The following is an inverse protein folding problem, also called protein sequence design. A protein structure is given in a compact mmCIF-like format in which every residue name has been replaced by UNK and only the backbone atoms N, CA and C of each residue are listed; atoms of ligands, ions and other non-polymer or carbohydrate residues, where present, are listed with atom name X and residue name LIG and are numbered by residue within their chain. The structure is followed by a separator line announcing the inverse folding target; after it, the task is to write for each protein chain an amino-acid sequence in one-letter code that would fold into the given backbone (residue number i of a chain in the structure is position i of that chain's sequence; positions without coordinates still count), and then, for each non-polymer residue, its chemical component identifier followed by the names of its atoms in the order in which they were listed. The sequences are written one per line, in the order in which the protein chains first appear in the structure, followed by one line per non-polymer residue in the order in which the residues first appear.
data_IF_551416639730
#
_entry.id   IF_551416639730
#
_cell.length_a   1.000
_cell.length_b   1.000
_cell.length_c   1.000
_cell.angle_alpha   90.00
_cell.angle_beta   90.00
_cell.angle_gamma   90.00
#
_symmetry.space_group_name_H-M   'P 1'
#
loop_
_entity.id
_entity.type
_entity.pdbx_description
1 polymer ?
#
# COMPACT_ATOMS: atom_id res chain seq x y z
N UNK A 1 -1.72 -19.86 -12.69
CA UNK A 1 -2.16 -19.73 -13.64
C UNK A 1 -3.87 -19.47 -12.96
N UNK A 2 -4.23 -17.65 -14.16
CA UNK A 2 -5.61 -17.06 -13.38
C UNK A 2 -6.50 -17.87 -14.40
N UNK A 3 -6.45 -18.86 -15.42
CA UNK A 3 -7.35 -19.58 -16.22
C UNK A 3 -8.13 -20.46 -15.34
N UNK A 4 -8.05 -20.84 -14.19
CA UNK A 4 -8.29 -21.91 -13.16
C UNK A 4 -9.85 -21.15 -12.50
N UNK A 5 -9.55 -19.65 -12.34
CA UNK A 5 -10.66 -19.10 -11.88
C UNK A 5 -11.75 -18.56 -12.51
N UNK A 6 -13.32 -18.75 -12.29
CA UNK A 6 -14.37 -17.91 -13.32
C UNK A 6 -14.26 -16.83 -13.46
N UNK A 7 -15.03 -16.93 -14.83
CA UNK A 7 -15.22 -15.25 -14.73
C UNK A 7 -15.73 -14.29 -13.66
N UNK A 8 -16.47 -15.13 -13.16
CA UNK A 8 -16.91 -13.83 -12.14
C UNK A 8 -15.84 -13.60 -11.01
N UNK A 9 -15.34 -14.48 -10.56
CA UNK A 9 -14.24 -13.62 -9.57
C UNK A 9 -13.37 -12.83 -10.44
N UNK A 10 -12.50 -13.03 -11.59
CA UNK A 10 -11.88 -12.24 -12.22
C UNK A 10 -12.22 -11.40 -12.49
N UNK A 11 -14.03 -10.62 -12.59
CA UNK A 11 -14.44 -9.86 -12.65
C UNK A 11 -14.77 -9.00 -11.82
N UNK A 12 -15.13 -9.37 -10.47
CA UNK A 12 -15.45 -8.96 -9.12
C UNK A 12 -14.11 -8.16 -9.02
N UNK A 13 -12.52 -8.89 -9.10
CA UNK A 13 -11.14 -8.43 -8.49
C UNK A 13 -11.32 -7.34 -9.90
N UNK A 14 -11.58 -7.41 -10.94
CA UNK A 14 -11.34 -6.29 -12.08
C UNK A 14 -10.63 -6.87 -13.07
N UNK A 15 -11.01 -7.09 -14.62
CA UNK A 15 -9.95 -7.23 -15.64
C UNK A 15 -9.23 -5.98 -15.79
N UNK A 16 -8.15 -5.74 -15.22
CA UNK A 16 -7.45 -5.05 -14.85
C UNK A 16 -6.07 -5.58 -14.73
N UNK A 17 -4.65 -4.95 -14.84
CA UNK A 17 -3.37 -5.58 -13.73
C UNK A 17 -3.25 -5.47 -12.47
N UNK A 18 -4.57 -4.49 -11.79
CA UNK A 18 -4.14 -4.62 -10.48
C UNK A 18 -5.30 -5.66 -9.56
N UNK A 19 -6.05 -5.81 -10.10
CA UNK A 19 -7.38 -6.87 -9.99
C UNK A 19 -6.84 -8.02 -10.00
N UNK A 20 -5.95 -8.47 -11.45
CA UNK A 20 -5.65 -9.84 -11.31
C UNK A 20 -4.34 -10.00 -10.82
N UNK A 21 -3.73 -8.74 -10.24
CA UNK A 21 -2.45 -9.21 -9.45
C UNK A 21 -2.71 -9.63 -8.40
N UNK A 22 -4.09 -8.83 -7.53
CA UNK A 22 -4.43 -9.32 -6.42
C UNK A 22 -5.30 -10.80 -6.15
N UNK A 23 -5.83 -10.95 -7.08
CA UNK A 23 -6.67 -12.45 -7.64
C UNK A 23 -5.42 -13.33 -7.51
N UNK A 24 -4.13 -13.03 -7.98
CA UNK A 24 -3.28 -14.00 -8.32
C UNK A 24 -2.36 -14.30 -6.45
N UNK A 25 -2.39 -12.79 -6.07
CA UNK A 25 -1.70 -12.93 -4.44
C UNK A 25 -2.82 -13.66 -3.60
N UNK A 26 -3.84 -13.31 -3.90
CA UNK A 26 -4.47 -14.74 -3.17
C UNK A 26 -4.51 -16.06 -3.44
N UNK A 27 -4.30 -16.50 -4.41
CA UNK A 27 -3.85 -17.98 -5.00
C UNK A 27 -3.23 -18.19 -4.60
N UNK A 28 -1.83 -17.60 -4.66
CA UNK A 28 -0.72 -17.80 -4.33
C UNK A 28 -0.21 -18.28 -2.59
N UNK A 29 -1.44 -17.29 -1.78
CA UNK A 29 -1.72 -17.64 -0.64
C UNK A 29 -2.27 -19.44 0.01
N UNK A 30 -2.84 -19.76 -1.00
CA UNK A 30 -3.95 -20.59 -0.58
C UNK A 30 -3.03 -21.81 -1.03
N UNK A 31 -2.01 -21.48 -2.25
CA UNK A 31 -1.07 -22.16 -2.33
C UNK A 31 -0.16 -22.43 -1.42
N UNK A 32 0.22 -21.82 -0.31
CA UNK A 32 0.85 -21.81 1.01
C UNK A 32 2.51 -20.92 0.61
N UNK A 33 2.36 -20.11 0.14
CA UNK A 33 3.06 -19.04 0.14
C UNK A 33 2.84 -18.15 1.25
N UNK A 34 3.85 -18.43 2.03
CA UNK A 34 3.48 -17.73 3.29
C UNK A 34 3.99 -15.96 3.57
N UNK A 35 4.25 -15.45 2.52
CA UNK A 35 4.51 -13.73 2.86
C UNK A 35 4.65 -13.33 1.17
N UNK A 36 3.91 -12.41 0.42
CA UNK A 36 3.65 -12.17 -0.47
C UNK A 36 3.55 -10.35 -0.61
N UNK A 37 4.38 -9.94 -1.10
CA UNK A 37 4.43 -8.68 -1.75
C UNK A 37 4.52 -7.85 -3.04
N UNK A 38 3.16 -6.85 -3.23
CA UNK A 38 2.78 -6.50 -4.42
C UNK A 38 2.80 -5.21 -4.71
N UNK A 39 2.85 -4.48 -5.64
CA UNK A 39 2.69 -3.13 -5.54
C UNK A 39 1.60 -2.51 -6.72
N UNK A 40 0.82 -2.20 -6.71
CA UNK A 40 -0.30 -1.41 -7.27
C UNK A 40 0.11 -0.08 -8.34
N UNK A 41 1.18 -0.69 -8.79
CA UNK A 41 1.70 0.58 -9.82
C UNK A 41 1.59 0.12 -11.31
N UNK A 42 1.73 0.60 -12.20
CA UNK A 42 2.03 0.63 -13.69
C UNK A 42 1.14 0.83 -14.48
N UNK A 43 1.15 0.73 -15.32
CA UNK A 43 -0.04 1.68 -16.52
C UNK A 43 -1.50 0.73 -15.98
N UNK A 44 -2.70 1.47 -15.79
CA UNK A 44 -3.65 1.24 -15.67
C UNK A 44 -4.81 2.04 -16.48
N UNK A 45 -5.13 1.54 -18.01
CA UNK A 45 -5.61 1.73 -19.03
C UNK A 45 -4.44 2.86 -20.03
N UNK A 46 -3.40 2.30 -19.87
CA UNK A 46 -2.22 3.32 -20.19
C UNK A 46 -1.89 4.85 -20.09
N UNK A 47 -2.81 5.15 -18.81
CA UNK A 47 -3.03 6.35 -18.45
C UNK A 47 -2.31 6.99 -17.25
N UNK A 48 -2.32 6.03 -16.22
CA UNK A 48 -1.79 6.39 -15.02
C UNK A 48 -0.74 5.29 -14.51
N UNK A 49 0.08 5.57 -14.17
CA UNK A 49 1.58 5.05 -14.19
C UNK A 49 1.96 4.47 -12.48
N UNK A 50 1.89 5.34 -11.74
CA UNK A 50 2.07 5.76 -10.46
C UNK A 50 1.24 6.49 -9.60
N UNK A 51 1.63 6.59 -8.00
CA UNK A 51 0.49 7.22 -6.98
C UNK A 51 1.37 9.16 -7.00
N UNK A 52 2.41 8.90 -7.97
CA UNK A 52 3.43 10.33 -7.52
C UNK A 52 2.99 11.45 -8.31
N UNK A 53 1.47 12.35 -7.46
CA UNK A 53 0.69 12.99 -8.27
C UNK A 53 1.17 14.90 -7.85
N UNK A 54 2.48 14.86 -8.03
CA UNK A 54 2.97 16.50 -8.10
C UNK A 54 2.50 17.04 -9.22
N UNK A 55 2.17 18.40 -8.84
CA UNK A 55 1.53 19.49 -9.70
C UNK A 55 2.04 19.60 -10.75
N UNK A 56 3.25 19.34 -10.62
CA UNK A 56 4.18 19.51 -12.20
C UNK A 56 4.10 18.46 -13.15
N UNK A 57 3.70 17.13 -12.81
CA UNK A 57 3.56 16.16 -13.41
C UNK A 57 2.04 15.52 -13.49
N UNK A 58 1.40 15.51 -12.88
CA UNK A 58 0.22 15.19 -12.54
C UNK A 58 -1.06 16.04 -12.02
N UNK A 59 -2.14 15.97 -12.56
CA UNK A 59 -3.60 16.92 -12.46
C UNK A 59 -4.20 15.83 -10.77
N UNK A 60 -3.69 15.87 -9.69
CA UNK A 60 -3.82 14.70 -8.33
C UNK A 60 -5.34 14.35 -8.82
N UNK A 61 -6.45 15.15 -8.83
CA UNK A 61 -8.08 14.42 -9.22
C UNK A 61 -7.94 13.68 -10.21
N UNK A 62 -7.64 14.05 -11.33
CA UNK A 62 -7.90 13.64 -12.71
C UNK A 62 -7.07 12.47 -12.60
N UNK A 63 -5.51 12.45 -12.05
CA UNK A 63 -5.09 11.01 -11.72
C UNK A 63 -6.08 10.13 -11.19
N UNK A 64 -6.82 10.42 -9.74
CA UNK A 64 -7.49 9.72 -8.60
C UNK A 64 -8.13 8.76 -9.52
N UNK A 65 -9.09 10.04 -10.38
CA UNK A 65 -10.38 9.13 -11.06
C UNK A 65 -10.10 8.14 -11.55
N UNK A 66 -8.71 7.91 -12.02
CA UNK A 66 -8.75 6.66 -12.61
C UNK A 66 -8.35 5.15 -11.68
N UNK A 67 -7.36 6.00 -11.12
CA UNK A 67 -7.01 4.63 -9.97
C UNK A 67 -7.77 4.16 -9.12
N UNK A 68 -8.57 5.06 -8.35
CA UNK A 68 -9.27 5.08 -7.32
C UNK A 68 -10.02 4.28 -7.33
N UNK A 69 -10.95 4.03 -8.65
CA UNK A 69 -11.96 2.95 -8.89
C UNK A 69 -11.57 1.40 -9.42
N UNK A 70 -9.99 1.57 -9.50
CA UNK A 70 -9.28 0.20 -9.91
C UNK A 70 -9.00 -0.23 -8.83
N UNK A 71 -8.35 0.61 -7.85
CA UNK A 71 -7.91 0.51 -6.22
C UNK A 71 -9.06 -0.05 -5.45
N UNK A 72 -9.98 0.40 -5.24
CA UNK A 72 -11.42 -0.09 -4.54
C UNK A 72 -11.84 -1.24 -4.87
N UNK A 73 -11.87 -1.23 -6.12
CA UNK A 73 -12.72 -2.76 -6.51
C UNK A 73 -11.57 -3.94 -6.22
N UNK A 74 -10.28 -4.00 -6.99
CA UNK A 74 -9.67 -5.17 -6.43
C UNK A 74 -9.02 -5.18 -5.03
N UNK A 75 -8.94 -4.21 -4.27
CA UNK A 75 -8.59 -3.83 -2.62
C UNK A 75 -9.56 -4.61 -1.71
N UNK A 76 -10.81 -4.29 -1.87
CA UNK A 76 -12.09 -4.77 -1.39
C UNK A 76 -12.50 -6.26 -1.68
N UNK A 77 -11.98 -6.42 -3.10
CA UNK A 77 -12.62 -7.42 -3.13
C UNK A 77 -11.53 -8.86 -3.26
N UNK A 78 -10.42 -8.37 -2.72
CA UNK A 78 -9.54 -9.30 -1.83
C UNK A 78 -9.75 -10.16 -0.47
N UNK A 79 -10.15 -8.30 0.07
CA UNK A 79 -10.50 -8.75 1.41
C UNK A 79 -11.67 -9.45 1.82
N UNK A 80 -12.39 -9.27 0.58
CA UNK A 80 -14.05 -9.67 0.73
C UNK A 80 -13.73 -11.83 0.74
N UNK A 81 -12.98 -11.97 -0.34
CA UNK A 81 -12.68 -13.11 -0.72
C UNK A 81 -11.54 -13.78 0.21
N UNK A 82 -10.88 -12.89 0.73
CA UNK A 82 -10.26 -13.67 1.77
C UNK A 82 -11.29 -14.09 3.28
N UNK A 83 -12.07 -13.02 3.60
CA UNK A 83 -13.63 -13.35 4.81
C UNK A 83 -13.98 -15.18 4.21
N UNK A 84 -14.64 -14.16 3.01
CA UNK A 84 -15.56 -15.80 2.49
C UNK A 84 -15.03 -17.21 2.16
N UNK A 85 -13.42 -17.20 2.42
CA UNK A 85 -12.99 -18.39 2.00
C UNK A 85 -12.23 -18.91 3.66
N UNK A 86 -12.50 -18.26 4.43
CA UNK A 86 -12.52 -18.94 6.01
C UNK A 86 -11.09 -18.39 6.45
N UNK A 87 -10.33 -17.42 5.82
CA UNK A 87 -8.81 -17.23 5.52
C UNK A 87 -7.90 -16.29 6.19
N UNK A 88 -9.08 -15.32 6.62
CA UNK A 88 -9.57 -14.24 7.97
C UNK A 88 -8.77 -14.58 9.17
N UNK A 89 -8.58 -15.24 9.48
CA UNK A 89 -7.78 -15.99 10.98
C UNK A 89 -6.24 -15.79 10.55
N UNK A 90 -5.90 -16.30 9.48
CA UNK A 90 -4.76 -16.53 9.30
C UNK A 90 -4.35 -15.87 8.09
N UNK A 91 -4.43 -15.13 7.67
CA UNK A 91 -4.00 -14.18 6.43
C UNK A 91 -4.09 -12.74 6.24
N UNK A 92 -3.29 -12.10 7.05
CA UNK A 92 -2.88 -10.20 7.49
C UNK A 92 -2.98 -10.23 6.08
N UNK A 93 -3.78 -9.34 5.80
CA UNK A 93 -3.43 -8.06 4.02
C UNK A 93 -3.24 -6.67 4.94
N UNK A 94 -2.05 -5.97 4.27
CA UNK A 94 -1.69 -5.11 4.72
C UNK A 94 -1.66 -3.90 3.58
N UNK A 95 -2.06 -2.84 3.18
CA UNK A 95 -2.00 -1.81 1.84
C UNK A 95 -1.37 -0.77 2.50
N UNK A 96 -0.17 -0.36 1.79
CA UNK A 96 0.32 0.76 2.33
C UNK A 96 1.04 1.85 1.12
N UNK A 97 1.69 2.55 1.71
CA UNK A 97 2.64 3.20 1.19
C UNK A 97 4.27 3.78 1.71
N UNK A 98 4.35 4.52 1.26
CA UNK A 98 6.11 4.74 1.76
C UNK A 98 5.88 5.77 2.81
N UNK A 99 5.24 6.95 2.66
CA UNK A 99 4.18 8.06 3.42
C UNK A 99 3.38 8.72 2.73
N UNK A 100 2.59 9.46 3.19
CA UNK A 100 1.57 10.40 2.71
C UNK A 100 2.09 11.33 1.77
N UNK A 101 0.80 12.10 1.54
CA UNK A 101 0.54 13.06 1.01
C UNK A 101 0.08 14.35 1.67
N UNK A 102 1.11 15.63 1.17
CA UNK A 102 0.91 16.97 1.96
C UNK A 102 -0.41 16.70 1.71
N UNK A 103 -1.66 17.41 3.33
CA UNK A 103 -3.01 17.55 3.44
C UNK A 103 -3.21 18.98 2.44
N UNK A 104 -2.34 20.14 2.25
CA UNK A 104 -2.20 21.54 1.46
C UNK A 104 -2.37 21.19 -0.02
N UNK A 105 -2.83 21.44 -0.63
CA UNK A 105 -3.34 21.34 -2.30
C UNK A 105 -2.11 22.19 -2.79
N UNK A 106 -1.21 21.84 -3.40
CA UNK A 106 -0.03 23.17 -4.23
C UNK A 106 -0.55 22.84 -5.36
N UNK A 107 -0.61 24.24 -6.17
CA UNK A 107 -0.74 24.67 -7.43
C UNK A 107 0.56 24.92 -8.30
N UNK A 108 1.04 24.42 -9.42
CA UNK A 108 2.35 24.55 -10.28
C UNK A 108 1.93 24.17 -11.92
N UNK A 109 2.48 25.27 -12.67
CA UNK A 109 2.40 24.72 -14.30
C UNK A 109 2.68 23.26 -14.54
N UNK A 110 1.96 23.25 -14.98
CA UNK A 110 2.01 21.80 -15.49
C UNK A 110 3.43 21.86 -16.95
N UNK A 111 4.19 20.35 -16.83
CA UNK A 111 5.11 20.13 -17.86
C UNK A 111 4.54 19.69 -19.25
N UNK A 112 2.87 19.26 -19.25
CA UNK A 112 2.48 18.31 -20.25
C UNK A 112 2.58 16.85 -20.24
N UNK A 113 3.64 16.54 -19.31
CA UNK A 113 4.48 15.31 -19.99
C UNK A 113 3.48 14.15 -19.59
N UNK A 114 2.78 14.37 -18.06
CA UNK A 114 2.12 13.32 -17.46
C UNK A 114 0.93 12.62 -18.29
N UNK A 115 0.36 11.51 -18.18
CA UNK A 115 -0.97 11.03 -18.95
C UNK A 115 -2.23 11.25 -17.83
N UNK A 116 -2.34 12.10 -16.65
CA UNK A 116 -3.17 12.54 -16.55
C UNK A 116 -3.04 14.81 -16.38
N UNK A 117 -1.92 14.52 -16.88
CA UNK A 117 -1.35 16.39 -16.92
C UNK A 117 -2.24 17.32 -17.78
N UNK A 118 -2.77 18.53 -17.50
CA UNK A 118 -3.01 20.20 -17.92
C UNK A 118 -1.59 20.03 -19.28
N UNK A 119 -2.49 20.92 -20.64
CA UNK A 119 -1.19 21.19 -21.29
C UNK A 119 -0.04 21.73 -20.59
N UNK A 120 0.62 21.93 -21.15
CA UNK A 120 1.73 22.02 -20.53
C UNK A 120 1.52 24.47 -20.26
N UNK A 121 2.17 24.43 -19.27
CA UNK A 121 2.04 25.99 -18.52
C UNK A 121 0.76 25.87 -18.06
N UNK A 122 -0.26 24.86 -18.07
CA UNK A 122 -1.71 25.25 -17.68
C UNK A 122 -1.52 25.16 -16.21
N UNK A 123 -1.76 25.68 -14.85
CA UNK A 123 -1.47 25.76 -13.64
C UNK A 123 -2.32 24.40 -13.25
N UNK A 124 -1.79 23.40 -12.59
CA UNK A 124 -2.63 22.40 -11.76
C UNK A 124 -2.70 21.97 -10.31
N UNK A 125 -3.47 21.11 -9.80
CA UNK A 125 -3.30 21.00 -8.07
C UNK A 125 -2.82 19.41 -8.73
N UNK A 126 -1.83 19.57 -7.05
CA UNK A 126 -0.47 18.41 -6.70
C UNK A 126 -0.53 18.13 -5.36
N UNK A 127 -0.43 17.34 -4.95
CA UNK A 127 0.14 16.53 -3.78
C UNK A 127 1.70 16.64 -3.46
N UNK A 128 2.15 17.16 -2.74
CA UNK A 128 3.42 16.47 -2.30
C UNK A 128 4.16 15.51 -1.45
N UNK A 129 4.93 14.79 -1.23
CA UNK A 129 5.82 14.14 -0.12
C UNK A 129 5.40 14.69 1.34
N UNK A 130 4.82 13.78 2.12
CA UNK A 130 4.21 14.13 3.38
C UNK A 130 4.55 12.69 4.38
N UNK A 131 6.09 12.79 5.21
CA UNK A 131 5.86 11.50 5.63
C UNK A 131 5.28 11.60 7.38
N UNK A 132 4.65 12.78 7.62
CA UNK A 132 4.67 13.05 9.28
C UNK A 132 2.90 12.45 9.31
N UNK A 133 2.67 12.29 8.34
CA UNK A 133 0.97 11.08 8.77
C UNK A 133 0.76 10.41 7.38
N UNK A 134 -0.05 9.24 7.26
CA UNK A 134 -0.58 8.93 6.45
C UNK A 134 -1.71 7.25 6.89
N UNK A 135 -2.05 6.91 6.27
CA UNK A 135 -3.02 5.74 6.48
C UNK A 135 -3.31 4.52 5.90
N UNK A 136 -2.68 3.18 6.49
CA UNK A 136 -2.73 1.70 6.16
C UNK A 136 -4.36 1.63 6.40
N UNK A 137 -4.32 0.34 5.61
CA UNK A 137 -5.59 -0.74 5.57
C UNK A 137 -5.11 -1.79 6.60
N UNK A 138 -5.65 -2.56 7.23
CA UNK A 138 -5.35 -3.90 7.82
C UNK A 138 -6.92 -4.43 7.93
N UNK A 139 -6.05 -5.50 7.75
CA UNK A 139 -7.74 -6.47 7.39
C UNK A 139 -7.14 -8.12 7.51
N UNK A 140 -8.07 -8.88 8.00
CA UNK A 140 -7.44 -10.65 8.33
C UNK A 140 -6.41 -10.47 9.61
N UNK A 141 -5.69 -11.58 9.44
CA UNK A 141 -4.95 -11.96 10.43
C UNK A 141 -5.37 -12.10 12.01
N UNK A 142 -6.48 -12.29 12.20
CA UNK A 142 -7.54 -12.38 13.39
C UNK A 142 -7.29 -11.04 14.44
N UNK A 143 -7.21 -10.07 13.43
CA UNK A 143 -7.20 -8.47 13.84
C UNK A 143 -8.75 -8.30 14.12
N UNK A 144 -8.97 -7.46 15.32
CA UNK A 144 -10.29 -6.86 15.52
C UNK A 144 -10.59 -5.61 14.42
N UNK A 145 -11.23 -5.57 13.18
CA UNK A 145 -11.55 -4.95 12.02
C UNK A 145 -13.05 -3.85 12.05
N UNK A 146 -13.21 -3.04 11.24
CA UNK A 146 -14.19 -2.14 11.43
C UNK A 146 -13.87 -0.93 12.40
N UNK A 147 -12.41 -0.54 12.62
CA UNK A 147 -11.94 0.50 13.30
C UNK A 147 -11.07 1.54 12.75
N UNK A 148 -11.47 2.41 13.30
CA UNK A 148 -10.23 3.35 13.62
C UNK A 148 -9.24 3.63 14.27
N UNK A 149 -7.59 3.47 14.29
CA UNK A 149 -6.68 3.45 15.31
C UNK A 149 -5.46 5.18 14.66
N UNK A 150 -5.60 5.26 15.44
CA UNK A 150 -5.05 7.41 15.82
C UNK A 150 -5.65 8.08 14.70
N UNK A 151 -4.96 8.93 15.29
CA UNK A 151 -5.92 10.61 14.77
C UNK A 151 -4.76 11.85 14.32
N UNK A 152 -5.28 12.00 13.09
CA UNK A 152 -4.49 13.37 12.57
C UNK A 152 -5.14 15.21 13.51
N UNK A 153 -4.26 15.55 13.42
CA UNK A 153 -4.64 17.19 13.53
C UNK A 153 -5.89 17.75 13.04
N UNK A 154 -6.61 18.60 13.57
CA UNK A 154 -7.03 19.46 12.57
C UNK A 154 -7.32 19.46 10.78
N UNK A 155 -5.65 19.79 10.67
CA UNK A 155 -5.22 20.44 9.20
C UNK A 155 -4.81 18.76 8.61
N UNK A 156 -4.89 17.82 9.09
CA UNK A 156 -4.35 16.38 8.78
C UNK A 156 -2.62 16.10 8.68
N UNK A 157 -2.07 17.96 9.54
CA UNK A 157 -0.96 17.53 9.28
C UNK A 157 0.09 16.63 9.99
N UNK A 158 -0.33 16.63 11.10
CA UNK A 158 0.58 15.78 12.10
C UNK A 158 0.02 14.75 13.17
N UNK A 159 0.05 13.32 13.17
CA UNK A 159 -0.37 12.33 13.72
C UNK A 159 -0.27 12.91 15.53
N UNK A 160 -1.58 12.47 16.06
CA UNK A 160 -1.65 13.18 17.57
C UNK A 160 -2.29 12.02 18.60
N UNK A 161 -2.72 11.52 18.07
CA UNK A 161 -3.24 10.08 18.46
C UNK A 161 -3.01 8.69 18.26
N UNK A 162 -2.67 7.95 19.19
CA UNK A 162 -2.34 6.84 19.02
C UNK A 162 -0.82 6.58 17.73
N UNK A 163 -0.40 7.22 18.39
CA UNK A 163 1.12 7.30 16.78
C UNK A 163 2.02 5.95 16.62
N UNK A 164 1.66 5.60 15.56
CA UNK A 164 2.51 4.40 15.37
C UNK A 164 3.51 4.74 14.37
N UNK A 165 4.53 4.46 14.31
CA UNK A 165 5.82 3.98 14.00
C UNK A 165 6.33 3.13 13.00
N UNK A 166 7.20 3.05 12.18
CA UNK A 166 7.65 2.28 11.64
C UNK A 166 8.06 0.67 12.29
N UNK A 167 8.41 0.87 13.45
CA UNK A 167 8.36 0.19 14.23
C UNK A 167 7.21 -0.87 14.86
N UNK A 168 6.63 -0.44 15.09
CA UNK A 168 5.19 -0.62 15.22
C UNK A 168 4.55 -1.13 13.98
N UNK A 169 4.73 -0.71 13.39
CA UNK A 169 3.66 -1.27 11.79
C UNK A 169 4.81 -2.47 11.52
N UNK A 170 6.09 -3.02 11.43
CA UNK A 170 6.80 -4.27 11.50
C UNK A 170 6.83 -5.27 12.19
N UNK A 171 6.57 -4.58 13.81
CA UNK A 171 6.56 -5.75 14.93
C UNK A 171 5.35 -5.94 15.11
N UNK A 172 4.03 -5.50 14.49
CA UNK A 172 2.95 -5.97 14.05
C UNK A 172 2.75 -7.23 12.95
N UNK A 173 3.76 -6.89 11.64
CA UNK A 173 3.63 -7.79 11.09
C UNK A 173 4.69 -9.23 11.42
N UNK A 174 5.59 -9.31 12.13
CA UNK A 174 6.32 -10.19 12.93
C UNK A 174 5.68 -11.02 14.13
N UNK A 175 4.65 -10.11 14.56
CA UNK A 175 3.80 -10.87 15.45
C UNK A 175 2.68 -11.48 14.84
N UNK A 176 2.59 -11.19 14.24
CA UNK A 176 1.58 -12.37 13.23
C UNK A 176 2.01 -13.02 12.75
N UNK A 177 3.01 -13.03 11.77
CA UNK A 177 4.17 -14.08 11.78
C UNK A 177 5.23 -15.44 12.76
N UNK A 178 4.70 -14.93 13.84
CA UNK A 178 5.09 -15.52 14.89
C UNK A 178 6.43 -15.35 15.61
N UNK A 179 7.31 -14.27 14.70
CA UNK A 179 8.01 -14.30 14.74
C UNK A 179 8.39 -12.87 15.62
N UNK A 180 9.23 -13.27 17.07
CA UNK A 180 9.79 -12.67 18.22
C UNK A 180 10.32 -11.42 17.59
N UNK A 181 10.31 -9.90 17.78
CA UNK A 181 10.82 -9.08 17.14
C UNK A 181 11.96 -8.47 17.87
N UNK A 182 11.90 -9.13 19.36
CA UNK A 182 13.42 -8.94 20.32
C UNK A 182 14.38 -9.56 19.69
N UNK A 183 14.54 -10.78 19.52
CA UNK A 183 15.18 -11.52 18.83
C UNK A 183 15.45 -11.36 17.61
N UNK A 184 15.23 -10.70 16.64
CA UNK A 184 15.58 -10.04 15.60
C UNK A 184 16.58 -9.16 15.41
N UNK A 185 16.20 -8.13 16.57
CA UNK A 185 17.15 -7.11 17.13
C UNK A 185 18.03 -8.13 17.72
N UNK A 186 18.27 -8.67 18.49
CA UNK A 186 19.20 -9.85 18.85
C UNK A 186 20.33 -10.07 17.85
N UNK A 187 19.91 -10.83 16.88
CA UNK A 187 20.35 -11.52 16.11
C UNK A 187 21.16 -10.36 14.52
N UNK A 188 20.72 -9.13 14.84
CA UNK A 188 21.07 -7.91 13.86
C UNK A 188 22.93 -7.49 14.38
N UNK A 189 22.37 -7.24 16.27
CA UNK A 189 23.76 -6.97 16.94
C UNK A 189 24.72 -7.81 17.08
N UNK A 190 24.28 -8.64 16.78
CA UNK A 190 25.76 -9.61 16.64
C UNK A 190 26.27 -9.85 14.90
N UNK A 191 25.44 -9.94 14.30
CA UNK A 191 25.57 -9.16 13.05
C UNK A 191 26.73 -8.39 13.09
N UNK A 192 26.00 -7.34 13.31
CA UNK A 192 26.79 -6.26 13.25
C UNK A 192 28.01 -6.13 13.80
N UNK A 193 28.08 -6.71 14.98
CA UNK A 193 29.76 -7.11 15.62
C UNK A 193 30.72 -8.09 15.05
N UNK A 194 30.24 -9.18 14.42
CA UNK A 194 31.05 -10.11 13.63
C UNK A 194 31.47 -9.43 12.69
N UNK A 195 30.44 -8.63 12.07
CA UNK A 195 31.33 -7.79 10.61
C UNK A 195 32.40 -6.77 11.03
N UNK A 196 31.97 -6.38 12.25
CA UNK A 196 33.28 -5.02 12.42
C UNK A 196 34.54 -5.98 12.86
N UNK A 197 34.50 -7.06 13.85
CA UNK A 197 35.56 -7.69 14.38
C UNK A 197 36.46 -8.07 13.03
N UNK A 198 35.89 -8.42 11.74
CA UNK A 198 36.32 -9.01 10.59
C UNK A 198 36.96 -8.42 9.96
N UNK A 199 36.17 -6.96 9.59
CA UNK A 199 37.24 -5.31 8.99
C UNK A 199 38.36 -5.26 10.07
N UNK A 200 38.25 -4.95 11.19
CA UNK A 200 39.89 -4.66 11.59
C UNK A 200 40.74 -6.23 12.16
N UNK A 201 41.10 -6.99 11.21
CA UNK A 201 42.07 -8.00 11.28
C UNK A 201 42.48 -8.01 9.50
#
# INVERSE_FOLDING_TARGET
DLSQEDDRTRDRYGRNTWGQQLLMARRLIEAGVDVLTTSLRGPLCGRVQNWDDHAVTHHVFDALKFRARAYDQAVSALIEDIHERGLNERVLVVVTGEFGRTPKISYQPSTGEGNASAPAGTRQPGRDHWPRAYSNIWAGGGLETGRFIGATDARGEDSIERICGPGDFLATIYHHLGIDSANVRACERERYASQRLSENE
#
